data_IF_627150771036
#
_entry.id   IF_627150771036
#
_cell.length_a   1.000
_cell.length_b   1.000
_cell.length_c   1.000
_cell.angle_alpha   90.00
_cell.angle_beta   90.00
_cell.angle_gamma   90.00
#
_symmetry.space_group_name_H-M   'P 1'
#
loop_
_entity.id
_entity.type
_entity.pdbx_description
1 polymer ?
#
# COMPACT_ATOMS: atom_id res chain seq x y z
N UNK A 1 6.29 -4.94 11.64
CA UNK A 1 6.37 -3.44 12.53
C UNK A 1 7.15 -2.41 12.04
N UNK A 2 6.22 -2.06 10.78
CA UNK A 2 7.27 -1.18 10.11
C UNK A 2 6.97 0.45 10.38
N UNK A 3 6.09 0.55 11.53
CA UNK A 3 5.86 1.67 11.91
C UNK A 3 6.90 2.21 13.15
N UNK A 4 7.92 2.12 13.81
CA UNK A 4 8.59 2.39 14.54
C UNK A 4 10.79 2.02 14.05
N UNK A 5 10.41 2.17 12.86
CA UNK A 5 11.63 2.28 12.08
C UNK A 5 12.51 3.97 11.42
N UNK A 6 13.25 4.00 11.92
CA UNK A 6 14.15 5.25 11.40
C UNK A 6 14.69 4.65 10.18
N UNK A 7 13.92 5.17 8.32
CA UNK A 7 14.71 4.67 7.60
C UNK A 7 15.34 6.07 7.16
N UNK A 8 16.99 6.25 6.89
CA UNK A 8 17.63 6.69 6.41
C UNK A 8 17.90 6.75 5.24
N UNK A 9 18.02 5.41 4.74
CA UNK A 9 17.81 4.91 3.26
C UNK A 9 17.19 3.98 3.31
N UNK A 10 17.04 3.98 0.91
CA UNK A 10 16.09 2.72 0.78
C UNK A 10 16.61 2.64 -0.86
N UNK A 11 17.21 1.10 -0.66
CA UNK A 11 17.38 0.66 -2.02
C UNK A 11 15.90 0.17 -3.05
N UNK A 12 15.69 0.38 -3.89
CA UNK A 12 14.61 -0.27 -4.70
C UNK A 12 14.99 -0.73 -6.01
N UNK A 13 14.88 -1.76 -6.63
CA UNK A 13 14.64 -1.48 -8.15
C UNK A 13 14.21 -0.63 -8.91
N UNK A 14 14.20 0.03 -9.96
CA UNK A 14 14.06 0.98 -10.69
C UNK A 14 13.68 0.27 -12.24
N UNK A 15 12.61 -0.24 -12.88
CA UNK A 15 12.39 -0.92 -14.25
C UNK A 15 12.13 0.07 -14.80
N UNK A 16 12.84 -0.12 -16.20
CA UNK A 16 12.50 1.08 -17.30
C UNK A 16 12.81 0.21 -18.88
N UNK A 17 11.06 0.00 -19.17
CA UNK A 17 10.88 -0.15 -20.31
C UNK A 17 11.17 0.73 -21.44
N UNK A 18 11.83 0.27 -22.66
CA UNK A 18 12.00 0.89 -23.47
C UNK A 18 11.38 0.22 -24.79
N UNK A 19 10.98 1.32 -25.88
CA UNK A 19 10.15 0.82 -27.01
C UNK A 19 10.15 1.99 -28.15
N UNK A 20 10.28 1.78 -29.31
CA UNK A 20 9.92 3.37 -30.12
C UNK A 20 9.99 4.66 -30.03
N UNK A 21 11.59 4.54 -29.04
CA UNK A 21 11.98 5.95 -28.58
C UNK A 21 11.27 6.39 -27.15
N UNK A 22 10.04 5.43 -26.65
CA UNK A 22 9.45 6.02 -25.28
C UNK A 22 9.85 5.07 -24.41
N UNK A 23 10.01 5.57 -22.67
CA UNK A 23 10.17 4.84 -21.80
C UNK A 23 9.36 4.93 -21.16
N UNK A 24 8.80 3.50 -20.68
CA UNK A 24 7.84 3.57 -19.08
C UNK A 24 8.71 2.60 -17.89
N UNK A 25 8.56 3.53 -16.70
CA UNK A 25 9.03 3.43 -15.61
C UNK A 25 8.25 3.01 -14.55
N UNK A 26 8.97 2.12 -14.01
CA UNK A 26 8.11 1.41 -12.26
C UNK A 26 9.03 1.40 -11.49
N UNK A 27 8.66 1.28 -10.60
CA UNK A 27 9.42 1.14 -8.72
C UNK A 27 8.96 -0.08 -8.48
N UNK A 28 10.07 -0.97 -7.92
CA UNK A 28 9.99 -2.41 -7.79
C UNK A 28 10.06 -1.87 -5.81
N UNK A 29 8.48 -2.05 -4.63
CA UNK A 29 8.72 -2.07 -4.02
C UNK A 29 9.33 -3.10 -2.97
N UNK A 30 9.63 -4.19 -2.87
CA UNK A 30 10.16 -5.21 -1.95
C UNK A 30 11.28 -4.28 -1.48
N UNK A 31 11.10 -5.19 -0.63
CA UNK A 31 12.89 -5.00 1.08
C UNK A 31 13.75 -5.92 0.63
N UNK A 32 14.91 -5.53 1.43
CA UNK A 32 15.96 -6.67 0.85
C UNK A 32 15.95 -7.73 1.35
N UNK A 33 15.08 -7.46 2.43
CA UNK A 33 14.69 -8.99 3.68
C UNK A 33 13.48 -9.22 3.53
N UNK A 34 13.14 -9.81 3.86
CA UNK A 34 11.45 -10.79 4.12
C UNK A 34 10.89 -10.35 5.64
N UNK A 35 10.74 -9.29 5.92
CA UNK A 35 10.38 -8.84 7.01
C UNK A 35 8.91 -8.56 7.51
N UNK A 36 8.88 -7.94 5.95
CA UNK A 36 7.03 -7.59 5.93
C UNK A 36 6.48 -8.60 4.99
N UNK A 37 6.91 -8.74 4.05
CA UNK A 37 6.54 -9.34 2.54
C UNK A 37 7.79 -10.62 2.35
N UNK A 38 7.00 -11.47 1.79
CA UNK A 38 7.96 -12.58 1.44
C UNK A 38 8.74 -12.29 0.04
N UNK A 39 8.55 -11.58 -0.59
CA UNK A 39 9.63 -10.86 -2.09
C UNK A 39 10.33 -10.14 -1.58
N UNK A 40 11.56 -10.81 -2.11
CA UNK A 40 13.25 -9.80 -1.42
C UNK A 40 13.68 -9.29 -3.17
N UNK A 41 14.13 -8.07 -2.89
CA UNK A 41 14.58 -7.36 -3.97
C UNK A 41 15.82 -8.90 -4.93
N UNK A 42 16.81 -9.41 -4.38
CA UNK A 42 17.64 -10.26 -4.76
C UNK A 42 16.56 -11.73 -5.80
N UNK A 43 15.27 -11.66 -4.53
CA UNK A 43 14.26 -12.72 -5.68
C UNK A 43 13.88 -12.57 -6.52
N UNK A 44 12.96 -11.33 -6.75
CA UNK A 44 12.33 -10.07 -7.06
C UNK A 44 13.59 -10.12 -8.80
N UNK A 45 14.68 -9.82 -8.20
CA UNK A 45 15.28 -9.40 -9.20
C UNK A 45 15.92 -10.66 -10.34
N UNK A 46 16.35 -11.78 -9.55
CA UNK A 46 16.60 -13.38 -10.32
C UNK A 46 15.42 -13.55 -11.05
N UNK A 47 14.18 -13.33 -10.56
CA UNK A 47 12.61 -13.78 -11.15
C UNK A 47 12.66 -12.95 -12.70
N UNK A 48 12.80 -11.65 -12.54
CA UNK A 48 12.59 -10.60 -13.48
C UNK A 48 13.64 -10.73 -14.52
N UNK A 49 14.82 -11.21 -14.04
CA UNK A 49 15.61 -11.13 -15.39
C UNK A 49 15.79 -12.54 -15.80
N UNK A 50 15.57 -13.85 -15.07
CA UNK A 50 15.55 -15.20 -15.85
C UNK A 50 14.27 -15.55 -15.84
N UNK A 51 12.74 -14.96 -15.74
CA UNK A 51 11.96 -15.69 -16.14
C UNK A 51 10.79 -14.71 -17.01
N UNK A 52 10.92 -13.28 -16.58
CA UNK A 52 9.91 -12.83 -17.14
C UNK A 52 10.37 -11.70 -18.33
N UNK A 53 11.22 -10.47 -17.71
CA UNK A 53 11.98 -9.95 -18.90
C UNK A 53 12.26 -10.73 -20.50
N UNK A 54 12.90 -12.00 -20.54
CA UNK A 54 13.05 -13.00 -21.64
C UNK A 54 11.76 -13.09 -22.22
N UNK A 55 10.55 -12.85 -21.55
CA UNK A 55 9.37 -13.39 -22.71
C UNK A 55 8.87 -12.08 -22.75
N UNK A 56 9.00 -10.99 -22.48
CA UNK A 56 8.61 -9.55 -22.89
C UNK A 56 9.66 -8.88 -23.75
N UNK A 57 10.99 -8.82 -23.89
CA UNK A 57 12.16 -7.97 -24.26
C UNK A 57 11.92 -8.57 -26.10
N UNK A 58 11.72 -7.51 -26.68
CA UNK A 58 11.99 -8.09 -28.21
C UNK A 58 10.49 -8.24 -28.23
N UNK A 59 9.62 -8.41 -28.04
CA UNK A 59 8.33 -8.67 -28.44
C UNK A 59 7.54 -7.30 -28.55
N UNK A 60 5.95 -7.14 -29.31
CA UNK A 60 5.63 -6.53 -29.99
C UNK A 60 4.24 -6.97 -28.76
N UNK A 61 3.20 -5.87 -28.34
CA UNK A 61 2.22 -6.27 -27.62
C UNK A 61 1.15 -4.98 -28.24
N UNK A 62 0.19 -4.77 -28.62
CA UNK A 62 -0.71 -4.13 -28.79
C UNK A 62 -1.76 -3.28 -27.24
N UNK A 63 -1.43 -4.00 -26.60
CA UNK A 63 -2.11 -3.45 -24.99
C UNK A 63 -1.22 -4.17 -24.05
N UNK A 64 -1.68 -3.78 -22.84
CA UNK A 64 -1.17 -4.37 -21.29
C UNK A 64 -1.75 -5.73 -21.09
N UNK A 65 -2.84 -5.64 -21.21
CA UNK A 65 -3.60 -6.50 -21.36
C UNK A 65 -3.25 -8.04 -21.77
N UNK A 66 -2.26 -7.74 -22.90
CA UNK A 66 -1.72 -8.74 -23.44
C UNK A 66 -0.36 -9.03 -22.54
N UNK A 67 0.21 -8.79 -21.32
CA UNK A 67 1.11 -9.25 -20.27
C UNK A 67 0.32 -10.06 -19.49
N UNK A 68 -1.23 -10.44 -19.36
CA UNK A 68 -1.75 -11.34 -18.30
C UNK A 68 -1.35 -13.05 -18.97
N UNK A 69 -1.55 -13.35 -20.06
CA UNK A 69 -1.39 -14.78 -20.41
C UNK A 69 0.50 -15.08 -19.76
N UNK A 70 1.60 -13.92 -20.14
CA UNK A 70 2.75 -14.06 -19.51
C UNK A 70 3.06 -14.49 -17.99
N UNK A 71 2.31 -13.08 -17.52
CA UNK A 71 2.47 -13.65 -15.61
C UNK A 71 1.41 -14.60 -15.11
N UNK A 72 0.79 -14.39 -15.64
CA UNK A 72 -0.18 -15.31 -14.27
C UNK A 72 0.08 -16.86 -14.61
N UNK A 73 0.85 -17.58 -15.23
CA UNK A 73 1.39 -19.29 -15.26
C UNK A 73 2.52 -19.11 -13.95
N UNK A 74 2.84 -17.96 -13.80
CA UNK A 74 4.00 -18.06 -12.31
C UNK A 74 2.91 -17.58 -11.09
N UNK A 75 3.26 -18.67 -9.70
CA UNK A 75 2.66 -18.18 -8.76
C UNK A 75 3.44 -17.36 -7.84
N UNK A 76 2.89 -16.62 -7.07
CA UNK A 76 3.44 -15.21 -6.06
C UNK A 76 3.96 -14.55 -6.74
N UNK A 77 5.09 -13.79 -6.62
CA UNK A 77 6.34 -12.70 -7.19
C UNK A 77 5.33 -11.74 -7.60
N UNK A 78 4.14 -11.46 -6.16
CA UNK A 78 2.99 -10.38 -7.17
C UNK A 78 3.53 -8.95 -7.59
N UNK A 79 5.09 -8.51 -6.49
CA UNK A 79 5.50 -7.38 -6.55
C UNK A 79 6.87 -7.26 -8.20
N UNK A 80 7.13 -8.06 -8.28
CA UNK A 80 7.74 -8.85 -9.58
C UNK A 80 7.07 -8.55 -10.96
N UNK A 81 6.07 -8.86 -10.58
CA UNK A 81 4.86 -8.78 -11.92
C UNK A 81 4.48 -7.29 -12.22
N UNK A 82 3.99 -6.46 -10.51
CA UNK A 82 3.15 -5.55 -10.67
C UNK A 82 4.52 -4.23 -11.37
N UNK A 83 5.73 -4.36 -10.96
CA UNK A 83 6.45 -3.46 -11.73
C UNK A 83 6.64 -3.55 -13.28
N UNK A 84 6.39 -5.01 -14.00
CA UNK A 84 6.42 -5.06 -14.53
C UNK A 84 5.24 -4.39 -15.92
N UNK A 85 4.29 -5.20 -15.06
CA UNK A 85 2.73 -4.06 -15.18
C UNK A 85 2.86 -2.49 -15.36
N UNK A 86 3.39 -2.52 -14.37
CA UNK A 86 2.69 -0.94 -14.23
C UNK A 86 4.03 -0.33 -15.26
N UNK A 87 5.33 -0.65 -14.98
CA UNK A 87 6.52 0.19 -16.05
C UNK A 87 5.96 -0.35 -17.56
N UNK A 88 4.67 -1.40 -17.89
CA UNK A 88 4.44 -1.30 -19.47
C UNK A 88 3.55 -0.25 -19.39
N UNK A 89 2.10 -0.07 -18.63
CA UNK A 89 1.30 0.71 -18.67
C UNK A 89 1.70 2.30 -18.98
N UNK A 90 2.71 2.45 -17.95
CA UNK A 90 3.03 3.93 -18.23
C UNK A 90 3.67 3.86 -20.11
N UNK A 91 4.51 2.87 -20.69
CA UNK A 91 4.76 2.91 -21.89
C UNK A 91 3.69 2.83 -22.73
N UNK A 92 2.57 2.05 -22.65
CA UNK A 92 1.93 2.10 -23.53
C UNK A 92 0.91 3.79 -23.15
N UNK A 93 0.52 4.23 -22.03
CA UNK A 93 -0.22 5.55 -22.01
C UNK A 93 0.40 6.58 -22.52
N UNK A 94 1.82 6.63 -22.52
CA UNK A 94 2.47 7.57 -23.48
C UNK A 94 2.64 7.46 -25.10
N UNK A 95 2.59 6.15 -25.61
CA UNK A 95 2.96 6.08 -26.90
C UNK A 95 1.17 6.41 -27.21
N UNK A 96 0.10 6.25 -26.48
CA UNK A 96 -1.31 7.35 -27.42
C UNK A 96 -1.14 8.15 -26.95
N UNK A 97 -0.27 9.10 -26.08
CA UNK A 97 -0.17 10.69 -25.98
C UNK A 97 -1.45 10.70 -24.96
N UNK A 98 -1.60 10.07 -24.00
CA UNK A 98 -2.59 9.84 -22.92
C UNK A 98 -2.01 9.80 -21.67
N UNK A 99 -2.48 10.60 -20.84
CA UNK A 99 -2.36 10.53 -19.35
C UNK A 99 -2.98 8.91 -18.53
N UNK A 100 -1.78 8.27 -17.77
CA UNK A 100 -2.26 7.17 -17.43
C UNK A 100 -3.69 6.89 -16.52
N UNK A 101 -4.21 7.66 -16.20
CA UNK A 101 -5.78 8.20 -15.32
C UNK A 101 -6.86 7.85 -16.40
N UNK A 102 -6.47 8.24 -17.66
CA UNK A 102 -7.08 8.06 -19.08
C UNK A 102 -6.86 6.51 -19.41
N UNK A 103 -6.23 5.96 -19.24
CA UNK A 103 -5.66 4.77 -20.08
C UNK A 103 -6.15 3.63 -18.99
N UNK A 104 -6.04 3.73 -18.03
CA UNK A 104 -7.57 3.30 -16.50
C UNK A 104 -8.65 3.37 -16.90
N UNK A 105 -9.10 4.27 -17.40
CA UNK A 105 -10.72 4.82 -17.09
C UNK A 105 -10.67 5.65 -16.18
N UNK A 106 -10.34 6.45 -15.87
CA UNK A 106 -10.29 6.90 -14.73
C UNK A 106 -11.36 8.38 -15.15
N UNK A 107 -12.06 9.05 -14.18
CA UNK A 107 -12.85 9.92 -14.49
C UNK A 107 -12.81 11.05 -13.94
N UNK A 108 -11.99 11.27 -12.31
CA UNK A 108 -11.83 12.46 -11.59
C UNK A 108 -11.03 12.77 -11.99
N UNK A 109 -10.97 14.44 -12.00
CA UNK A 109 -9.64 15.15 -12.35
C UNK A 109 -8.95 15.65 -10.72
N UNK A 110 -9.68 15.03 -9.76
CA UNK A 110 -9.26 15.21 -8.13
C UNK A 110 -9.41 14.20 -7.57
N UNK A 111 -9.02 13.87 -6.57
CA UNK A 111 -9.24 12.56 -5.42
C UNK A 111 -8.89 13.36 -4.24
N UNK A 112 -9.93 12.80 -2.92
CA UNK A 112 -9.73 12.85 -1.73
C UNK A 112 -8.22 12.53 -1.10
N UNK A 113 -7.33 13.15 -0.16
CA UNK A 113 -6.27 11.76 0.22
C UNK A 113 -6.25 12.12 1.45
N UNK A 114 -5.73 11.14 2.37
CA UNK A 114 -5.82 10.69 3.32
C UNK A 114 -4.09 10.77 3.92
N UNK A 115 -4.11 11.06 5.26
CA UNK A 115 -3.07 10.71 6.00
C UNK A 115 -1.87 9.95 7.00
N UNK A 116 -1.48 9.15 6.99
CA UNK A 116 -0.73 8.30 7.50
C UNK A 116 -0.01 8.47 8.97
N UNK A 117 -0.18 8.08 10.36
CA UNK A 117 0.10 9.12 11.27
C UNK A 117 0.82 7.58 12.21
N UNK A 118 2.15 7.54 12.23
CA UNK A 118 2.87 6.85 12.89
C UNK A 118 2.20 6.41 14.26
N UNK A 119 2.76 5.35 15.51
CA UNK A 119 2.92 5.37 16.75
C UNK A 119 3.65 6.53 17.06
N UNK A 120 3.22 7.25 18.09
CA UNK A 120 3.87 8.22 18.74
C UNK A 120 3.14 8.29 20.57
N UNK A 121 3.20 9.44 21.04
CA UNK A 121 2.43 9.79 22.47
C UNK A 121 1.31 10.82 21.69
N UNK A 122 0.66 10.63 22.21
CA UNK A 122 -1.30 10.75 22.09
C UNK A 122 -0.98 12.42 21.75
N UNK A 123 -0.02 13.57 22.54
CA UNK A 123 0.27 14.46 22.08
C UNK A 123 1.04 15.18 20.66
N UNK A 124 1.86 14.57 20.75
CA UNK A 124 2.56 14.41 19.40
C UNK A 124 1.56 13.90 17.83
N UNK A 125 0.25 12.85 18.51
CA UNK A 125 -0.01 12.21 17.10
C UNK A 125 -1.51 13.36 16.97
N UNK A 126 -1.75 14.41 18.21
CA UNK A 126 -2.90 15.13 17.98
C UNK A 126 -2.46 16.76 17.33
N UNK A 127 -1.10 16.99 17.26
CA UNK A 127 -0.30 17.68 17.11
C UNK A 127 -0.06 17.54 15.04
N UNK A 128 0.26 16.09 14.89
CA UNK A 128 -0.09 15.68 13.86
C UNK A 128 -1.25 15.85 13.18
N UNK A 129 -2.23 15.22 13.84
CA UNK A 129 -3.24 15.57 12.96
C UNK A 129 -3.38 17.03 13.18
N UNK A 130 -3.59 17.75 13.65
CA UNK A 130 -3.82 19.37 13.12
C UNK A 130 -2.85 19.97 12.20
N UNK A 131 -1.97 19.74 12.04
CA UNK A 131 -0.68 19.93 10.68
C UNK A 131 -1.23 19.66 9.57
N UNK A 132 -2.00 17.79 9.84
CA UNK A 132 -2.59 17.64 8.60
C UNK A 132 -3.41 17.61 7.98
N UNK A 133 -4.77 18.53 8.97
CA UNK A 133 -5.94 19.12 8.50
C UNK A 133 -5.91 20.44 8.14
N UNK A 134 -4.61 21.09 8.36
CA UNK A 134 -4.58 22.48 8.18
C UNK A 134 -3.77 22.25 6.66
N UNK A 135 -2.93 21.27 6.43
CA UNK A 135 -2.61 20.82 5.03
C UNK A 135 -3.82 20.44 4.40
N UNK A 136 -4.92 20.29 4.50
CA UNK A 136 -5.93 19.96 3.82
C UNK A 136 -6.50 18.25 3.28
N UNK A 137 -5.95 17.33 4.50
CA UNK A 137 -5.90 15.82 4.16
C UNK A 137 -7.14 15.86 4.57
N UNK A 138 -7.99 14.65 3.97
CA UNK A 138 -9.67 14.68 4.83
C UNK A 138 -9.75 13.03 5.19
N UNK A 139 -8.80 12.56 5.46
CA UNK A 139 -8.78 11.41 6.09
C UNK A 139 -7.46 10.76 6.94
N UNK A 140 -7.64 10.78 8.26
CA UNK A 140 -6.67 10.29 8.88
C UNK A 140 -6.47 8.86 9.23
N UNK A 141 -5.44 8.44 8.95
CA UNK A 141 -4.97 6.69 9.42
C UNK A 141 -3.96 6.55 10.58
N UNK A 142 -4.56 6.33 11.68
CA UNK A 142 -3.46 6.37 12.79
C UNK A 142 -3.26 4.67 12.71
N UNK A 143 -1.50 5.06 13.34
CA UNK A 143 -0.82 3.42 13.44
C UNK A 143 -1.09 2.89 14.93
N UNK A 144 -1.82 1.94 15.19
CA UNK A 144 -2.39 1.66 16.80
C UNK A 144 -1.63 0.03 17.00
N UNK A 145 -1.23 -0.32 18.29
CA UNK A 145 -1.06 -1.64 18.81
C UNK A 145 -1.51 -1.69 20.30
N UNK A 146 -1.56 -3.04 20.52
CA UNK A 146 -1.89 -3.53 21.62
C UNK A 146 -1.25 -2.53 22.95
N UNK A 147 -2.21 -2.01 23.67
CA UNK A 147 -1.85 -0.99 24.80
C UNK A 147 -1.89 0.67 24.32
N UNK A 148 -1.67 0.73 23.15
CA UNK A 148 -1.70 2.24 22.33
C UNK A 148 -2.75 1.91 21.75
N UNK A 149 -3.82 2.08 21.85
CA UNK A 149 -5.43 2.08 21.62
C UNK A 149 -6.27 2.83 21.70
N UNK A 150 -7.15 2.44 22.88
CA UNK A 150 -8.41 3.01 23.16
C UNK A 150 -7.90 4.55 23.87
N UNK A 151 -6.92 4.70 24.41
CA UNK A 151 -6.67 5.94 25.20
C UNK A 151 -6.19 6.99 24.32
N UNK A 152 -5.64 6.33 23.14
CA UNK A 152 -5.11 7.49 21.94
C UNK A 152 -6.47 8.02 20.87
N UNK A 153 -7.29 6.75 20.61
CA UNK A 153 -8.53 7.20 20.14
C UNK A 153 -9.76 8.12 21.08
N UNK A 154 -9.96 7.44 22.66
CA UNK A 154 -10.39 8.39 23.70
C UNK A 154 -9.97 10.13 23.09
N UNK A 155 -9.00 10.01 23.08
CA UNK A 155 -7.83 11.60 23.03
C UNK A 155 -8.06 12.20 22.03
N UNK A 156 -7.99 11.32 20.92
CA UNK A 156 -8.68 11.91 19.22
C UNK A 156 -9.90 12.02 19.13
N UNK A 157 -10.86 11.58 19.57
CA UNK A 157 -12.35 11.82 19.53
C UNK A 157 -12.50 12.88 20.18
N UNK A 158 -11.93 12.68 21.78
CA UNK A 158 -12.10 14.44 22.49
C UNK A 158 -11.91 15.99 21.62
N UNK A 159 -10.43 15.88 20.95
CA UNK A 159 -10.22 16.87 20.43
C UNK A 159 -10.81 17.21 19.25
N UNK A 160 -11.01 15.74 18.00
CA UNK A 160 -11.49 15.90 16.45
C UNK A 160 -12.76 14.93 16.41
N UNK A 161 -13.94 15.21 17.29
CA UNK A 161 -15.13 14.23 16.73
C UNK A 161 -15.64 14.00 15.42
N UNK A 162 -15.01 14.91 14.65
CA UNK A 162 -15.86 14.92 13.45
C UNK A 162 -15.14 14.03 11.97
N UNK A 163 -13.58 14.07 12.80
CA UNK A 163 -12.54 13.80 11.64
C UNK A 163 -13.07 12.23 10.72
N UNK A 164 -13.11 12.11 9.82
CA UNK A 164 -12.47 10.68 9.28
C UNK A 164 -11.60 10.06 9.52
N UNK A 165 -11.61 8.99 10.52
CA UNK A 165 -10.85 8.26 11.40
C UNK A 165 -10.45 6.83 10.72
N UNK A 166 -9.58 6.42 10.15
CA UNK A 166 -9.50 5.00 10.10
C UNK A 166 -7.99 4.63 10.55
N UNK A 167 -8.10 3.36 11.34
CA UNK A 167 -6.86 2.63 12.36
C UNK A 167 -6.40 1.77 11.33
N UNK A 168 -5.06 1.06 11.61
CA UNK A 168 -3.91 0.32 11.13
C UNK A 168 -3.37 -0.57 12.53
N UNK A 169 -4.23 -1.83 12.79
CA UNK A 169 -2.83 -2.43 13.52
C UNK A 169 -2.00 -3.08 13.12
N UNK A 170 -1.25 -3.55 11.71
CA UNK A 170 -0.33 -4.36 11.48
C UNK A 170 -0.45 -5.57 11.92
N UNK A 171 -1.26 -6.55 11.83
CA UNK A 171 -1.68 -7.86 12.49
C UNK A 171 -0.99 -7.86 13.73
N UNK A 172 -1.50 -6.61 14.27
CA UNK A 172 -1.00 -6.77 15.98
C UNK A 172 -2.10 -7.88 17.19
N UNK A 173 -3.66 -7.58 17.06
CA UNK A 173 -4.59 -8.20 17.46
C UNK A 173 -5.03 -9.80 17.03
N UNK A 174 -4.81 -10.73 18.33
CA UNK A 174 -5.73 -11.60 17.94
C UNK A 174 -6.68 -12.24 18.39
N UNK A 175 -7.62 -13.08 18.00
CA UNK A 175 -8.87 -13.51 18.50
C UNK A 175 -8.90 -13.47 20.11
N UNK A 176 -8.44 -13.77 20.80
CA UNK A 176 -8.31 -12.97 21.76
C UNK A 176 -8.26 -11.81 22.50
N UNK A 177 -8.34 -10.84 21.50
CA UNK A 177 -8.89 -9.39 21.61
C UNK A 177 -9.64 -8.99 21.07
N UNK A 178 -10.65 -9.57 20.92
CA UNK A 178 -12.12 -9.97 20.49
C UNK A 178 -12.98 -8.50 21.10
N UNK A 179 -12.70 -8.70 22.27
CA UNK A 179 -13.73 -7.66 23.30
C UNK A 179 -13.21 -6.62 23.51
N UNK A 180 -11.39 -6.31 23.10
CA UNK A 180 -10.78 -4.91 23.39
C UNK A 180 -11.32 -4.58 21.51
N UNK A 181 -11.01 -5.61 20.45
CA UNK A 181 -11.45 -4.90 18.97
C UNK A 181 -13.00 -4.29 19.00
N UNK A 182 -13.98 -4.73 19.81
CA UNK A 182 -15.66 -4.28 19.42
C UNK A 182 -15.70 -2.78 20.39
N UNK A 183 -14.44 -2.52 21.04
CA UNK A 183 -14.77 -1.44 22.19
C UNK A 183 -14.25 -0.39 20.60
N UNK A 184 -14.14 -0.85 19.63
CA UNK A 184 -13.13 0.05 18.78
C UNK A 184 -14.71 0.70 17.43
N UNK A 185 -16.01 0.25 17.72
CA UNK A 185 -17.14 1.11 17.44
C UNK A 185 -17.58 1.93 18.03
N UNK A 186 -16.97 1.96 19.28
CA UNK A 186 -17.39 3.51 19.74
C UNK A 186 -16.91 4.63 19.52
N UNK A 187 -15.68 4.48 18.89
CA UNK A 187 -15.02 5.88 17.99
C UNK A 187 -15.42 6.43 16.85
N UNK A 188 -16.72 5.21 15.72
CA UNK A 188 -17.01 5.65 14.73
C UNK A 188 -16.01 5.91 14.05
N UNK A 189 -15.38 4.64 13.39
CA UNK A 189 -14.29 4.39 12.15
C UNK A 189 -14.73 4.30 11.48
N UNK A 190 -13.56 4.61 10.17
CA UNK A 190 -14.46 4.31 8.94
C UNK A 190 -13.97 2.68 8.97
N UNK A 191 -13.22 1.99 9.13
CA UNK A 191 -12.76 1.06 9.37
C UNK A 191 -11.26 0.86 9.89
N UNK A 192 -10.82 -0.52 9.89
CA UNK A 192 -9.81 -1.52 11.08
C UNK A 192 -8.78 -1.83 9.98
N UNK A 193 -7.74 -1.27 9.45
CA UNK A 193 -6.78 -2.31 8.79
C UNK A 193 -5.71 -3.02 9.48
N UNK A 194 -5.86 -4.70 8.88
CA UNK A 194 -4.99 -5.21 9.32
C UNK A 194 -5.19 -5.87 10.79
N UNK A 195 -6.14 -6.08 11.35
CA UNK A 195 -6.17 -6.34 12.91
C UNK A 195 -5.77 -7.24 13.32
N UNK A 196 -5.75 -8.78 12.52
CA UNK A 196 -5.28 -9.73 12.49
C UNK A 196 -4.31 -10.42 11.52
N UNK A 197 -3.42 -11.64 11.32
CA UNK A 197 -2.99 -11.85 11.11
C UNK A 197 -2.81 -11.79 9.28
N UNK A 198 -1.96 -11.49 8.61
CA UNK A 198 -2.34 -11.02 7.21
C UNK A 198 -2.71 -11.95 6.28
N UNK A 199 -2.66 -13.83 6.20
CA UNK A 199 -3.67 -14.70 6.12
C UNK A 199 -4.48 -15.21 6.50
N UNK A 200 -4.84 -14.76 7.52
CA UNK A 200 -5.95 -15.08 8.60
C UNK A 200 -7.54 -14.56 7.81
N UNK A 201 -8.11 -15.01 6.91
CA UNK A 201 -9.26 -14.52 6.31
C UNK A 201 -10.60 -15.34 7.26
N UNK A 202 -10.35 -16.34 7.67
CA UNK A 202 -11.00 -17.35 8.30
C UNK A 202 -11.71 -16.14 9.93
N UNK A 203 -10.41 -15.67 10.69
CA UNK A 203 -11.02 -15.18 11.77
C UNK A 203 -11.31 -13.55 11.62
N UNK A 204 -10.79 -12.68 10.61
CA UNK A 204 -11.34 -11.70 10.12
C UNK A 204 -12.68 -11.63 9.73
N UNK A 205 -13.25 -12.48 9.63
CA UNK A 205 -14.96 -12.56 9.30
C UNK A 205 -15.82 -13.06 10.77
N UNK A 206 -15.24 -13.15 11.96
CA UNK A 206 -15.72 -12.95 13.35
C UNK A 206 -15.75 -11.48 13.73
N UNK A 207 -14.34 -10.94 13.46
CA UNK A 207 -14.34 -9.41 13.80
C UNK A 207 -15.31 -8.22 12.86
N UNK A 208 -15.20 -8.85 11.76
CA UNK A 208 -16.33 -7.55 10.79
C UNK A 208 -17.70 -7.79 11.92
#
# INVERSE_FOLDING_TARGET
MISNQTLTDKTFPLLVLRGEGIEGIAEAVMDEIPDYLEETIPAAMAFLRDVLLPRIVGKRFASPYELEPILAPWRGNRMAKAVVEMAFWDLWAKSLGIPLKAALGGVRDAVDVGVSIGIGSVEVTLERIAEAQAAGYKRTKLKIAKGHDVALLDAVRARYPDIKLTVDANTDYGLEDLALLRRFDEFDLDYIEQPLAFDDIHDHAQVQ
#
